data_IF_109414227109
#
_entry.id   IF_109414227109
#
_cell.length_a   1.000
_cell.length_b   1.000
_cell.length_c   1.000
_cell.angle_alpha   90.00
_cell.angle_beta   90.00
_cell.angle_gamma   90.00
#
_symmetry.space_group_name_H-M   'P 1'
#
loop_
_entity.id
_entity.type
_entity.pdbx_description
1 polymer ?
#
# COMPACT_ATOMS: atom_id res chain seq x y z
N UNK A 1 -18.57 13.39 0.52
CA UNK A 1 -17.48 12.03 0.73
C UNK A 1 -16.38 12.10 0.30
N UNK A 2 -15.46 12.30 1.09
CA UNK A 2 -13.74 12.40 1.04
C UNK A 2 -13.12 11.06 0.55
N UNK A 3 -12.55 11.03 -0.19
CA UNK A 3 -11.94 9.80 -0.86
C UNK A 3 -11.28 9.42 0.60
N UNK A 4 -10.55 9.91 1.48
CA UNK A 4 -9.90 9.85 2.68
C UNK A 4 -10.64 9.72 3.39
N UNK A 5 -11.91 9.85 3.63
CA UNK A 5 -13.00 9.47 4.63
C UNK A 5 -13.54 8.15 4.39
N UNK A 6 -13.04 7.27 3.07
CA UNK A 6 -12.72 5.76 3.01
C UNK A 6 -11.77 4.90 4.09
N UNK A 7 -10.37 5.93 3.95
CA UNK A 7 -9.16 5.15 4.29
C UNK A 7 -9.34 5.57 6.21
N UNK A 8 -10.19 6.78 6.45
CA UNK A 8 -10.36 6.67 7.57
C UNK A 8 -11.39 6.42 8.98
N UNK A 9 -12.26 6.22 8.01
CA UNK A 9 -13.77 5.70 9.37
C UNK A 9 -14.32 4.42 9.00
N UNK A 10 -13.90 3.23 8.72
CA UNK A 10 -14.14 2.25 8.68
C UNK A 10 -14.32 2.35 9.75
N UNK A 11 -13.21 1.97 11.40
CA UNK A 11 -13.32 1.82 12.89
C UNK A 11 -13.72 2.68 13.69
N UNK A 12 -15.14 2.54 13.73
CA UNK A 12 -16.01 2.78 15.34
C UNK A 12 -17.26 2.69 15.37
N UNK A 13 -16.95 2.00 16.89
CA UNK A 13 -18.03 1.10 17.56
C UNK A 13 -17.87 -0.29 17.53
N UNK A 14 -17.34 -0.50 18.64
CA UNK A 14 -17.93 -2.10 19.05
C UNK A 14 -16.72 -2.43 20.33
N UNK A 15 -17.57 -1.91 21.86
CA UNK A 15 -16.50 -1.54 22.69
C UNK A 15 -17.16 -2.92 23.67
N UNK A 16 -16.47 -3.64 24.39
CA UNK A 16 -16.76 -4.29 25.56
C UNK A 16 -15.68 -4.69 26.64
N UNK A 17 -15.95 -4.73 27.69
CA UNK A 17 -15.33 -4.62 28.62
C UNK A 17 -15.59 -6.20 28.98
N UNK A 18 -13.95 -6.60 29.55
CA UNK A 18 -13.49 -7.94 30.22
C UNK A 18 -12.13 -7.99 31.13
N UNK A 19 -13.11 -7.22 32.54
CA UNK A 19 -11.89 -7.75 33.76
C UNK A 19 -11.48 -8.99 33.78
N UNK A 20 -10.56 -9.54 33.87
CA UNK A 20 -10.24 -10.60 34.83
C UNK A 20 -8.51 -10.63 35.17
N UNK A 21 -8.57 -10.95 36.44
CA UNK A 21 -7.61 -10.58 37.46
C UNK A 21 -6.40 -11.47 37.39
N UNK A 22 -5.52 -11.16 37.68
CA UNK A 22 -4.21 -12.02 38.50
C UNK A 22 -4.19 -12.89 39.14
N UNK A 23 -3.27 -13.78 39.10
CA UNK A 23 -2.55 -13.93 39.77
C UNK A 23 -1.17 -13.94 39.95
N UNK A 24 -0.32 -13.65 41.34
CA UNK A 24 1.21 -13.50 41.51
C UNK A 24 1.33 -14.56 42.17
N UNK A 25 3.37 -14.85 41.86
CA UNK A 25 3.68 -15.74 42.58
C UNK A 25 4.71 -16.43 41.77
N UNK A 26 6.13 -16.24 41.96
CA UNK A 26 6.98 -15.81 42.98
C UNK A 26 8.83 -15.78 43.01
N UNK A 27 8.98 -15.29 43.39
CA UNK A 27 10.61 -15.37 43.34
C UNK A 27 12.10 -16.60 43.44
N UNK A 28 12.74 -16.38 42.68
CA UNK A 28 13.35 -17.25 42.50
C UNK A 28 14.81 -16.87 42.46
N UNK A 29 15.97 -16.99 43.11
CA UNK A 29 17.00 -16.09 43.41
C UNK A 29 17.59 -17.05 42.47
N UNK A 30 18.86 -16.98 41.50
CA UNK A 30 19.79 -17.44 41.36
C UNK A 30 20.81 -16.62 40.98
N UNK A 31 22.18 -17.04 41.50
CA UNK A 31 23.35 -16.35 40.94
C UNK A 31 23.75 -16.33 39.84
N UNK A 32 24.52 -14.67 39.35
CA UNK A 32 25.22 -14.93 38.22
C UNK A 32 26.65 -16.02 37.20
N UNK A 33 26.04 -16.20 36.66
CA UNK A 33 27.20 -17.17 35.93
C UNK A 33 28.09 -16.11 35.11
N UNK A 34 29.43 -15.90 35.91
CA UNK A 34 30.70 -15.28 34.60
C UNK A 34 30.30 -15.33 33.15
N UNK A 35 29.72 -14.79 32.35
CA UNK A 35 29.87 -15.27 30.90
C UNK A 35 31.43 -14.46 30.37
N UNK A 36 32.03 -15.08 29.72
CA UNK A 36 33.11 -14.46 29.16
C UNK A 36 32.46 -14.06 27.97
N UNK A 37 32.43 -12.63 27.73
CA UNK A 37 31.96 -12.15 26.60
C UNK A 37 33.34 -11.78 25.44
N UNK A 38 33.28 -12.83 24.22
CA UNK A 38 33.96 -12.94 23.08
C UNK A 38 32.87 -12.04 22.25
N UNK A 39 34.04 -10.71 21.62
CA UNK A 39 33.32 -10.07 20.94
C UNK A 39 33.35 -10.57 19.33
N UNK A 40 31.74 -10.35 19.13
CA UNK A 40 31.46 -10.95 17.45
C UNK A 40 32.27 -9.82 16.78
N UNK A 41 32.73 -10.88 15.96
CA UNK A 41 33.54 -9.85 14.79
C UNK A 41 32.82 -9.03 14.08
N UNK A 42 32.97 -8.03 13.53
CA UNK A 42 32.16 -7.48 12.68
C UNK A 42 32.03 -7.49 11.54
N UNK A 43 30.81 -8.21 11.05
CA UNK A 43 30.49 -8.62 9.35
C UNK A 43 30.59 -7.49 8.79
N UNK A 44 31.32 -7.21 8.10
CA UNK A 44 31.40 -6.15 6.94
C UNK A 44 29.96 -6.44 6.17
N UNK A 45 28.60 -5.62 6.74
CA UNK A 45 27.60 -5.93 5.43
C UNK A 45 27.88 -5.86 4.39
N UNK A 46 27.89 -6.63 3.44
CA UNK A 46 27.67 -6.55 1.85
C UNK A 46 26.55 -5.89 1.89
N UNK A 47 26.46 -4.40 1.11
CA UNK A 47 25.44 -3.66 1.31
C UNK A 47 24.51 -4.52 -0.10
N UNK A 48 23.90 -5.27 -0.32
CA UNK A 48 23.07 -5.91 -1.43
C UNK A 48 22.82 -4.32 -2.76
N UNK A 49 23.09 -4.64 -3.67
CA UNK A 49 22.52 -3.74 -4.53
C UNK A 49 21.35 -3.53 -4.50
N UNK A 50 20.31 -1.71 -4.36
CA UNK A 50 19.27 -1.65 -4.33
C UNK A 50 18.79 -2.22 -5.20
N UNK A 51 17.66 -2.94 -5.49
CA UNK A 51 16.61 -3.37 -6.46
C UNK A 51 16.34 -2.08 -7.23
N UNK A 52 16.56 -2.37 -8.93
CA UNK A 52 15.94 -1.25 -9.65
C UNK A 52 14.77 -0.89 -9.38
N UNK A 53 14.12 -0.10 -9.20
CA UNK A 53 12.89 0.72 -9.00
C UNK A 53 12.47 1.31 -10.22
N UNK A 54 11.33 0.64 -10.52
CA UNK A 54 10.69 1.52 -12.09
C UNK A 54 9.74 2.35 -11.44
N UNK A 55 10.24 3.25 -12.44
CA UNK A 55 9.38 4.22 -12.17
C UNK A 55 8.67 5.05 -13.15
N UNK A 56 7.35 5.34 -13.45
CA UNK A 56 6.25 5.69 -14.25
C UNK A 56 5.72 7.38 -13.80
N UNK A 57 5.94 8.26 -14.14
CA UNK A 57 5.64 9.49 -14.37
C UNK A 57 4.20 10.10 -15.01
N UNK A 58 3.50 10.51 -14.77
CA UNK A 58 1.97 10.78 -14.87
C UNK A 58 1.94 12.42 -14.63
N UNK A 59 2.12 13.15 -15.36
CA UNK A 59 1.62 14.67 -15.35
C UNK A 59 2.48 15.13 -13.90
N UNK A 60 2.48 15.57 -12.59
CA UNK A 60 3.18 15.47 -11.69
C UNK A 60 3.18 15.08 -10.24
N UNK A 61 2.78 13.60 -11.18
CA UNK A 61 2.56 12.34 -10.34
C UNK A 61 3.78 11.55 -10.44
N UNK A 62 4.49 10.63 -9.48
CA UNK A 62 5.43 9.61 -9.90
C UNK A 62 5.14 8.57 -9.33
N UNK A 63 4.48 7.31 -9.82
CA UNK A 63 4.45 6.07 -9.32
C UNK A 63 5.56 5.22 -9.28
N UNK A 64 6.34 4.58 -8.01
CA UNK A 64 7.36 3.82 -8.08
C UNK A 64 7.08 2.84 -7.40
N UNK A 65 7.72 1.61 -8.51
CA UNK A 65 7.34 -0.17 -8.34
C UNK A 65 8.82 -0.26 -7.33
N UNK A 66 8.89 -0.30 -6.52
CA UNK A 66 10.39 -0.77 -5.57
C UNK A 66 10.58 -2.29 -5.45
N UNK A 67 9.84 -3.04 -5.66
CA UNK A 67 10.14 -4.19 -5.44
C UNK A 67 9.90 -4.95 -7.22
N UNK A 68 11.25 -6.17 -7.40
CA UNK A 68 11.73 -6.43 -8.86
C UNK A 68 10.39 -7.50 -9.06
N UNK A 69 10.15 -7.58 -10.07
CA UNK A 69 9.17 -9.09 -10.52
C UNK A 69 9.79 -10.05 -9.87
N UNK A 70 9.13 -11.03 -9.42
CA UNK A 70 9.33 -12.39 -9.30
C UNK A 70 10.02 -13.55 -10.01
N UNK A 71 10.94 -14.21 -9.91
CA UNK A 71 11.45 -15.29 -10.74
C UNK A 71 10.12 -16.28 -11.49
N UNK A 72 9.66 -16.23 -10.85
CA UNK A 72 7.97 -17.43 -11.32
C UNK A 72 6.92 -16.30 -11.71
N UNK A 73 6.76 -16.80 -13.74
CA UNK A 73 6.47 -16.44 -14.55
C UNK A 73 4.50 -16.10 -14.30
N UNK A 74 4.22 -16.98 -13.64
CA UNK A 74 2.92 -16.75 -12.97
C UNK A 74 2.85 -15.78 -12.25
N UNK A 75 3.68 -15.66 -11.41
CA UNK A 75 3.40 -14.58 -10.39
C UNK A 75 3.69 -13.43 -11.05
N UNK A 76 5.28 -13.13 -11.50
CA UNK A 76 5.18 -11.85 -12.55
C UNK A 76 4.10 -11.87 -12.99
N UNK A 77 3.39 -12.37 -13.67
CA UNK A 77 2.01 -11.76 -14.59
C UNK A 77 0.86 -11.18 -13.92
N UNK A 78 0.66 -11.68 -12.41
CA UNK A 78 -0.14 -11.40 -11.59
C UNK A 78 0.06 -9.79 -11.33
N UNK A 79 1.80 -9.59 -11.02
CA UNK A 79 2.40 -8.07 -10.51
C UNK A 79 2.29 -7.47 -11.35
N UNK A 80 2.52 -8.09 -12.94
CA UNK A 80 2.58 -7.10 -13.81
C UNK A 80 0.84 -5.95 -14.19
N UNK A 81 -0.06 -7.44 -14.14
CA UNK A 81 -1.49 -7.02 -14.26
C UNK A 81 -1.70 -5.92 -13.63
N UNK A 82 -0.81 -6.38 -12.15
CA UNK A 82 -1.69 -4.82 -10.95
C UNK A 82 -0.34 -3.77 -11.13
N UNK A 83 0.14 -3.66 -11.48
CA UNK A 83 1.05 -2.53 -11.84
C UNK A 83 0.79 -1.76 -13.20
N UNK A 84 0.06 -2.65 -14.08
CA UNK A 84 -0.76 -1.76 -15.39
C UNK A 84 -2.28 -1.28 -14.48
N UNK A 85 -2.44 -2.10 -13.83
CA UNK A 85 -4.07 -1.45 -13.12
C UNK A 85 -3.74 -0.74 -12.23
N UNK A 86 -2.49 -0.27 -11.50
CA UNK A 86 -2.06 0.78 -10.85
C UNK A 86 -1.66 2.08 -11.24
N UNK A 87 -1.45 1.87 -12.53
CA UNK A 87 -0.70 3.37 -13.40
C UNK A 87 -2.20 3.47 -14.35
N UNK A 88 -3.24 2.89 -14.72
CA UNK A 88 -4.47 3.24 -15.54
C UNK A 88 -5.30 3.93 -14.00
N UNK A 89 -5.18 3.12 -13.51
CA UNK A 89 -5.96 4.53 -12.12
C UNK A 89 -5.42 5.42 -11.70
N UNK A 90 -3.92 5.93 -11.61
CA UNK A 90 -3.59 6.97 -11.57
C UNK A 90 -3.97 8.11 -12.75
N UNK A 91 -3.74 7.19 -14.03
CA UNK A 91 -3.93 8.48 -14.85
C UNK A 91 -5.39 8.56 -15.08
N UNK A 92 -6.28 7.44 -14.49
CA UNK A 92 -7.87 7.93 -14.71
C UNK A 92 -8.03 8.97 -13.54
N UNK A 93 -7.35 8.74 -12.49
CA UNK A 93 -7.82 10.28 -11.32
C UNK A 93 -7.03 11.59 -12.01
N UNK A 94 -5.90 11.63 -12.99
CA UNK A 94 -5.42 12.82 -13.02
C UNK A 94 -6.55 13.53 -14.32
N UNK A 95 -7.20 12.62 -15.03
CA UNK A 95 -7.21 12.84 -16.39
C UNK A 95 -9.20 12.98 -15.59
N UNK A 96 -9.95 13.02 -14.04
CA UNK A 96 -10.96 13.07 -14.05
C UNK A 96 -11.86 12.49 -14.70
N UNK A 97 -11.81 10.95 -15.40
CA UNK A 97 -12.63 10.03 -16.10
C UNK A 97 -11.87 8.67 -15.78
N UNK A 98 -12.15 7.70 -16.62
CA UNK A 98 -11.74 7.08 -16.81
C UNK A 98 -11.40 6.74 -18.21
N UNK A 99 -9.96 6.62 -18.19
CA UNK A 99 -8.96 6.03 -19.55
C UNK A 99 -9.13 4.59 -20.31
N UNK A 100 -8.93 5.02 -21.62
CA UNK A 100 -8.84 4.08 -22.46
C UNK A 100 -8.00 2.57 -21.63
N UNK A 101 -8.67 1.17 -21.96
CA UNK A 101 -8.11 0.35 -21.26
C UNK A 101 -8.41 0.19 -19.55
N UNK A 102 -8.49 0.91 -18.55
CA UNK A 102 -8.63 0.76 -17.42
C UNK A 102 -9.70 -0.11 -16.80
N UNK A 103 -11.14 -0.46 -17.42
CA UNK A 103 -12.07 -1.64 -17.14
C UNK A 103 -11.43 -2.87 -17.66
N UNK A 104 -10.44 -3.04 -18.22
CA UNK A 104 -10.02 -4.25 -18.33
C UNK A 104 -9.15 -4.86 -16.60
N UNK A 105 -8.26 -3.75 -16.32
CA UNK A 105 -7.40 -3.90 -15.37
C UNK A 105 -8.18 -3.47 -14.03
N UNK A 106 -9.13 -3.07 -14.22
CA UNK A 106 -10.03 -2.62 -12.42
C UNK A 106 -11.84 -2.75 -12.79
N UNK A 107 -12.03 -3.70 -11.73
CA UNK A 107 -13.29 -4.78 -11.92
C UNK A 107 -13.83 -4.27 -10.67
N UNK A 108 -14.98 -5.37 -10.84
CA UNK A 108 -15.74 -4.88 -9.47
C UNK A 108 -15.79 -4.02 -8.54
N UNK A 109 -16.25 -4.11 -7.52
CA UNK A 109 -15.61 -3.55 -6.27
C UNK A 109 -14.58 -1.59 -6.17
N UNK A 110 -13.46 -2.40 -6.69
CA UNK A 110 -12.11 -1.67 -6.85
C UNK A 110 -12.62 -0.62 -8.17
N UNK A 111 -13.47 -0.97 -9.16
CA UNK A 111 -13.63 -0.03 -9.95
C UNK A 111 -14.67 1.17 -9.37
N UNK A 112 -15.77 0.42 -8.77
CA UNK A 112 -16.65 1.31 -7.91
C UNK A 112 -16.30 2.69 -7.01
N UNK A 113 -14.89 2.06 -6.64
CA UNK A 113 -14.28 2.84 -5.35
C UNK A 113 -13.22 3.86 -6.65
N UNK A 114 -12.52 3.42 -7.56
CA UNK A 114 -12.36 4.12 -8.87
C UNK A 114 -13.12 5.85 -9.48
N UNK A 115 -14.13 4.92 -9.33
CA UNK A 115 -15.57 6.03 -9.80
C UNK A 115 -15.91 7.06 -8.77
N UNK A 116 -15.69 6.69 -7.89
CA UNK A 116 -15.50 7.08 -6.67
C UNK A 116 -14.43 8.47 -6.33
N UNK A 117 -13.78 8.05 -6.46
CA UNK A 117 -12.53 8.90 -6.36
C UNK A 117 -12.33 9.31 -7.62
N UNK A 118 -12.71 9.28 -8.43
CA UNK A 118 -12.53 10.12 -9.97
C UNK A 118 -13.56 11.24 -9.65
N UNK A 119 -14.91 11.15 -9.26
CA UNK A 119 -15.93 11.49 -8.91
C UNK A 119 -15.71 13.01 -7.85
N UNK A 120 -14.69 13.05 -6.97
CA UNK A 120 -13.96 13.16 -5.46
C UNK A 120 -13.18 14.14 -5.89
N UNK A 121 -12.38 14.36 -6.57
CA UNK A 121 -10.96 14.61 -7.44
C UNK A 121 -11.91 15.52 -8.53
N UNK A 122 -12.45 15.60 -9.36
CA UNK A 122 -13.55 16.77 -10.36
C UNK A 122 -14.17 17.70 -9.25
N UNK A 123 -14.70 17.57 -8.18
CA UNK A 123 -15.41 18.24 -7.22
C UNK A 123 -15.04 18.76 -6.43
N UNK A 124 -13.20 18.75 -5.89
CA UNK A 124 -12.96 19.35 -5.56
C UNK A 124 -11.19 19.68 -6.10
N UNK A 125 -11.32 19.92 -6.95
CA UNK A 125 -10.26 20.29 -8.37
C UNK A 125 -9.09 19.37 -8.10
N UNK A 126 -8.98 18.51 -7.23
CA UNK A 126 -8.04 18.07 -6.79
C UNK A 126 -7.16 16.38 -7.89
N UNK A 127 -6.19 16.57 -8.05
CA UNK A 127 -5.25 15.79 -8.68
C UNK A 127 -3.94 14.66 -7.89
N UNK A 128 -3.99 13.88 -8.31
CA UNK A 128 -2.82 13.36 -7.78
C UNK A 128 -1.26 14.38 -7.72
N UNK A 129 -0.40 14.53 -7.17
CA UNK A 129 1.33 15.04 -7.10
C UNK A 129 2.15 14.58 -6.23
N UNK A 130 3.36 14.63 -6.94
CA UNK A 130 4.43 13.66 -5.98
C UNK A 130 5.24 12.75 -6.14
N UNK A 131 5.08 11.60 -5.41
CA UNK A 131 5.22 10.66 -5.58
C UNK A 131 4.50 9.27 -4.07
N UNK A 132 4.35 8.41 -4.99
CA UNK A 132 3.45 6.91 -4.53
C UNK A 132 4.52 6.16 -4.63
N UNK A 133 5.15 5.61 -3.59
CA UNK A 133 6.31 4.04 -3.56
C UNK A 133 6.29 2.94 -3.31
N UNK A 134 5.59 2.11 -4.17
CA UNK A 134 4.52 0.65 -3.58
C UNK A 134 6.07 -0.30 -3.30
N UNK A 135 6.22 -1.18 -2.48
CA UNK A 135 7.58 -1.83 -1.92
C UNK A 135 7.01 -3.07 -1.19
N UNK A 136 8.16 -4.09 -1.04
CA UNK A 136 7.99 -5.31 -0.60
C UNK A 136 6.32 -5.77 -1.08
N UNK A 137 6.49 -5.87 -2.45
CA UNK A 137 4.92 -6.41 -3.11
C UNK A 137 5.21 -7.75 -3.32
N UNK A 138 4.67 -8.48 -3.11
CA UNK A 138 4.39 -10.29 -3.19
C UNK A 138 3.07 -10.76 -3.11
N UNK A 139 3.14 -12.08 -3.95
CA UNK A 139 1.68 -12.71 -4.52
C UNK A 139 1.94 -13.78 -2.99
N UNK A 140 0.86 -13.72 -2.34
CA UNK A 140 0.82 -14.18 -1.18
C UNK A 140 -0.38 -15.52 -1.31
N UNK A 141 -1.25 -15.51 -2.12
CA UNK A 141 -1.85 -16.74 -2.71
C UNK A 141 -2.28 -16.71 -4.16
N UNK A 142 -2.25 -17.95 -4.97
CA UNK A 142 -2.51 -18.14 -6.54
C UNK A 142 -3.61 -19.16 -6.34
N UNK A 143 -4.75 -18.75 -7.42
CA UNK A 143 -5.83 -20.03 -7.51
C UNK A 143 -5.88 -19.47 -8.83
N UNK A 144 -6.96 -21.17 -9.45
CA UNK A 144 -7.18 -20.14 -11.35
C UNK A 144 -8.10 -19.24 -11.51
N UNK A 145 -9.02 -18.77 -10.32
CA UNK A 145 -9.67 -17.61 -10.70
C UNK A 145 -9.24 -16.95 -9.88
N UNK A 146 -8.15 -16.56 -8.82
CA UNK A 146 -8.23 -15.65 -7.39
C UNK A 146 -6.89 -15.91 -7.44
N UNK A 147 -6.18 -14.14 -7.46
CA UNK A 147 -4.73 -13.91 -6.62
C UNK A 147 -5.27 -12.65 -5.53
N UNK A 148 -4.03 -13.10 -4.78
CA UNK A 148 -3.54 -11.85 -3.86
C UNK A 148 -2.40 -11.22 -4.12
N UNK A 149 -2.30 -10.33 -3.43
CA UNK A 149 -1.14 -9.73 -4.05
C UNK A 149 -1.10 -8.62 -2.13
N UNK A 150 -0.07 -8.17 -1.73
CA UNK A 150 0.18 -7.28 -0.63
C UNK A 150 1.20 -6.49 -0.49
N UNK A 151 1.36 -5.11 -0.48
CA UNK A 151 2.18 -4.19 -0.55
C UNK A 151 2.54 -3.25 0.31
N UNK A 152 3.78 -2.77 0.46
CA UNK A 152 3.71 -1.62 1.46
C UNK A 152 3.89 -0.45 0.73
N UNK A 153 2.76 0.81 0.70
CA UNK A 153 2.66 1.98 0.03
C UNK A 153 3.64 3.10 1.16
N UNK A 154 4.59 3.97 0.56
CA UNK A 154 4.74 4.86 1.15
C UNK A 154 4.30 6.40 0.46
N UNK A 155 3.39 6.85 1.07
CA UNK A 155 2.46 7.84 0.87
C UNK A 155 3.40 9.43 1.17
N UNK A 156 4.44 9.28 2.00
CA UNK A 156 4.73 10.23 2.47
C UNK A 156 5.29 11.51 1.56
N UNK A 157 5.27 11.09 0.15
CA UNK A 157 5.52 12.32 -0.96
C UNK A 157 4.66 12.45 -2.10
N UNK A 158 3.25 11.94 -1.28
CA UNK A 158 1.82 11.94 -2.14
C UNK A 158 1.36 13.25 -1.64
N UNK A 159 0.88 13.98 -2.67
CA UNK A 159 0.16 14.98 -2.47
C UNK A 159 -1.02 14.91 -3.69
N UNK A 160 -2.57 15.62 -2.60
CA UNK A 160 -3.49 16.28 -3.66
C UNK A 160 -3.06 17.87 -4.24
N UNK A 161 -3.14 17.98 -5.41
CA UNK A 161 -3.15 19.12 -5.79
C UNK A 161 -4.35 20.24 -6.78
N UNK A 162 -4.36 21.40 -6.53
CA UNK A 162 -5.22 21.92 -7.71
C UNK A 162 -4.18 21.60 -9.11
N UNK A 163 -5.20 21.47 -9.87
CA UNK A 163 -3.98 21.06 -11.58
C UNK A 163 -3.88 22.08 -12.07
N UNK A 164 -4.39 23.67 -11.75
CA UNK A 164 -4.42 24.38 -12.77
C UNK A 164 -3.31 25.45 -11.85
N UNK A 165 -3.67 25.68 -10.80
CA UNK A 165 -2.50 26.61 -9.72
C UNK A 165 -1.21 25.44 -9.12
N UNK A 166 -1.58 24.84 -9.11
CA UNK A 166 -0.48 23.79 -7.86
C UNK A 166 -0.36 23.80 -6.63
N UNK A 167 -1.95 24.46 -6.26
CA UNK A 167 -1.50 24.66 -4.76
C UNK A 167 -2.19 23.23 -4.25
N UNK A 168 -1.06 22.89 -2.87
CA UNK A 168 -1.26 21.92 -2.28
C UNK A 168 -2.95 21.92 -1.50
N UNK A 169 -3.64 21.04 -1.72
CA UNK A 169 -4.77 20.63 -1.01
C UNK A 169 -4.86 20.29 0.76
N UNK A 170 -4.42 21.14 1.71
CA UNK A 170 -4.10 20.96 2.89
C UNK A 170 -5.28 20.16 3.86
N UNK A 171 -6.33 19.77 3.54
CA UNK A 171 -7.52 19.01 4.06
C UNK A 171 -7.35 17.47 3.76
N UNK A 172 -5.91 17.17 3.00
CA UNK A 172 -5.98 16.09 2.34
C UNK A 172 -3.82 15.60 2.39
N UNK A 173 -3.23 16.99 2.55
CA UNK A 173 -2.03 16.54 3.47
C UNK A 173 -1.91 15.16 3.87
N UNK A 174 -0.96 14.30 3.08
CA UNK A 174 -1.38 12.93 4.54
C UNK A 174 -0.50 13.38 6.26
N UNK A 175 -1.33 12.77 6.82
CA UNK A 175 -0.49 13.19 8.28
C UNK A 175 0.62 12.20 8.17
N UNK A 176 1.72 12.40 9.13
CA UNK A 176 3.24 11.94 9.19
C UNK A 176 2.64 10.70 9.26
N UNK A 177 1.91 10.36 10.54
CA UNK A 177 1.58 9.17 11.17
C UNK A 177 0.90 7.80 10.20
N UNK A 178 0.50 8.61 9.19
CA UNK A 178 -0.50 7.53 8.20
C UNK A 178 0.42 7.74 6.20
N UNK A 179 2.08 8.05 6.61
CA UNK A 179 2.46 8.27 5.51
C UNK A 179 2.94 6.33 4.86
N UNK A 180 2.76 5.40 5.71
CA UNK A 180 2.67 3.97 5.66
C UNK A 180 1.31 3.03 5.39
N UNK A 181 1.28 2.56 4.26
CA UNK A 181 -0.36 1.80 4.13
C UNK A 181 0.17 0.43 4.12
N UNK A 182 0.07 -0.43 4.40
CA UNK A 182 -0.19 -2.05 4.19
C UNK A 182 -1.69 -2.60 3.54
N UNK A 183 -1.30 -2.63 2.22
CA UNK A 183 -2.70 -3.34 1.46
C UNK A 183 -2.73 -4.67 0.60
N UNK A 184 -3.61 -5.13 0.60
CA UNK A 184 -4.37 -6.67 0.47
C UNK A 184 -4.55 -5.86 -1.01
N UNK A 185 -4.43 -6.55 -1.98
CA UNK A 185 -5.15 -6.47 -3.58
C UNK A 185 -5.37 -7.96 -3.90
N UNK A 186 -7.24 -8.25 -4.33
CA UNK A 186 -7.22 -9.56 -4.72
C UNK A 186 -7.55 -9.13 -6.45
N UNK A 187 -6.70 -10.04 -7.05
CA UNK A 187 -6.89 -9.99 -8.67
C UNK A 187 -7.57 -10.90 -9.29
N UNK A 188 -8.17 -10.81 -10.38
CA UNK A 188 -8.88 -11.65 -11.14
C UNK A 188 -8.80 -11.80 -12.31
N UNK A 189 -8.80 -13.17 -12.72
CA UNK A 189 -8.19 -12.96 -14.66
C UNK A 189 -9.09 -12.30 -15.10
N UNK A 190 -8.75 -11.61 -16.04
CA UNK A 190 -9.82 -10.50 -16.99
C UNK A 190 -9.30 -11.06 -18.64
N UNK A 191 -9.83 -11.70 -19.66
CA UNK A 191 -9.56 -11.42 -20.55
C UNK A 191 -8.20 -11.81 -21.26
N UNK A 192 -7.26 -12.64 -20.61
CA UNK A 192 -5.84 -13.50 -20.42
C UNK A 192 -4.51 -12.70 -19.88
N UNK A 193 -5.00 -11.51 -19.28
CA UNK A 193 -4.45 -10.77 -17.88
C UNK A 193 -4.85 -10.71 -16.38
N UNK A 194 -4.37 -9.96 -15.63
CA UNK A 194 -5.12 -10.07 -14.30
C UNK A 194 -5.10 -8.76 -13.93
N UNK A 195 -6.20 -8.69 -13.42
CA UNK A 195 -7.21 -7.21 -13.29
C UNK A 195 -7.42 -7.04 -11.58
N UNK A 196 -7.52 -6.09 -10.88
CA UNK A 196 -7.80 -5.68 -9.19
C UNK A 196 -9.15 -5.59 -9.85
N UNK A 197 -9.92 -6.35 -8.28
CA UNK A 197 -11.18 -6.69 -8.78
C UNK A 197 -11.89 -6.24 -7.11
N UNK A 198 -10.65 -6.15 -5.69
CA UNK A 198 -10.98 -5.23 -5.09
C UNK A 198 -9.93 -5.36 -4.10
N UNK A 199 -9.82 -4.42 -3.28
CA UNK A 199 -8.69 -4.40 -2.74
C UNK A 199 -9.31 -3.93 -0.39
N UNK A 200 -8.21 -4.37 0.13
CA UNK A 200 -8.51 -3.78 1.77
C UNK A 200 -7.49 -2.79 1.94
N UNK A 201 -7.04 -2.02 2.63
CA UNK A 201 -6.20 -0.80 3.06
C UNK A 201 -6.23 -1.63 4.54
N UNK A 202 -4.82 -1.23 5.17
CA UNK A 202 -4.81 -1.62 6.39
C UNK A 202 -4.45 -0.33 6.92
N UNK A 203 -5.43 0.58 7.72
CA UNK A 203 -5.12 2.28 8.18
C UNK A 203 -4.85 1.94 9.24
N UNK A 204 -4.51 1.21 10.13
CA UNK A 204 -3.82 1.39 11.61
C UNK A 204 -2.08 1.49 11.27
N UNK A 205 -1.90 3.04 11.86
CA UNK A 205 -0.25 2.79 12.19
C UNK A 205 0.56 1.72 12.74
N UNK A 206 0.00 0.75 13.50
CA UNK A 206 1.13 0.00 14.29
C UNK A 206 0.64 -1.57 13.19
N UNK A 207 -0.77 -1.26 12.34
CA UNK A 207 -0.24 -2.90 11.59
C UNK A 207 0.63 -2.58 10.45
N UNK A 208 0.44 -1.14 9.88
CA UNK A 208 1.45 -0.64 8.60
C UNK A 208 2.70 -0.33 9.30
N UNK A 209 2.96 0.07 10.36
CA UNK A 209 4.69 -0.21 10.78
C UNK A 209 5.06 -1.81 11.11
N UNK A 210 4.48 -2.42 11.37
CA UNK A 210 4.88 -3.88 11.63
C UNK A 210 5.04 -4.47 10.17
N UNK A 211 4.52 -4.59 9.53
CA UNK A 211 4.51 -5.03 7.93
C UNK A 211 5.23 -4.21 6.93
N UNK A 212 5.74 -3.00 7.59
CA UNK A 212 6.07 -2.12 6.16
C UNK A 212 7.26 -1.33 6.98
N UNK A 213 8.09 -1.61 7.69
CA UNK A 213 9.29 -1.22 8.07
C UNK A 213 10.53 -1.32 6.82
N UNK A 214 11.32 -0.52 6.27
CA UNK A 214 11.98 -0.69 5.30
C UNK A 214 13.39 -0.99 6.19
#
# INVERSE_FOLDING_TARGET
MSYRMSRSRVFGALGAAGLLALPACSSGTHPPAAVTTSAPAASAGTTSPAAPVTSVRIGRFTQEFATPLPADQAQAKIIEGWREAQILWSKSLIAWRLVPGVTGYVTGVARTHLLGAISYGKQNDAVPAGADRMFMTSVTSVAPTAATITTCDDGSRFAEVNPKTGTVNQAFATPADHQYLYETWHMVPVGGHWAIGSFTLATLPAAAARHCQP
#
